data_IF_429853851938
#
_entry.id   IF_429853851938
#
_cell.length_a   1.000
_cell.length_b   1.000
_cell.length_c   1.000
_cell.angle_alpha   90.00
_cell.angle_beta   90.00
_cell.angle_gamma   90.00
#
_symmetry.space_group_name_H-M   'P 1'
#
loop_
_entity.id
_entity.type
_entity.pdbx_description
1 polymer ?
#
# COMPACT_ATOMS: atom_id res chain seq x y z
N UNK A 1 26.04 -15.37 6.11
CA UNK A 1 25.26 -14.36 5.22
C UNK A 1 26.21 -13.20 5.05
N UNK A 2 25.68 -12.50 4.05
CA UNK A 2 26.42 -10.67 3.46
C UNK A 2 26.05 -10.40 2.63
N UNK A 3 25.70 -8.53 2.86
CA UNK A 3 24.91 -7.97 2.16
C UNK A 3 25.79 -7.13 1.03
N UNK A 4 25.28 -6.85 -0.18
CA UNK A 4 26.21 -5.77 -1.00
C UNK A 4 26.38 -4.24 -0.42
N UNK A 5 26.98 -3.35 -0.63
CA UNK A 5 26.96 -1.97 -0.05
C UNK A 5 25.39 -1.31 -0.70
N UNK A 6 25.09 -0.18 -0.16
CA UNK A 6 23.65 0.14 -0.76
C UNK A 6 23.64 0.68 -2.14
N UNK A 7 22.76 0.59 -2.51
CA UNK A 7 22.62 0.75 -4.35
C UNK A 7 23.07 -0.64 -4.82
N UNK A 8 23.55 -1.73 -4.46
CA UNK A 8 23.53 -2.79 -4.84
C UNK A 8 22.97 -4.03 -4.22
N UNK A 9 22.12 -4.98 -5.29
CA UNK A 9 22.06 -6.83 -4.36
C UNK A 9 23.35 -7.91 -4.67
N UNK A 10 22.74 -8.55 -4.15
CA UNK A 10 23.24 -10.37 -4.42
C UNK A 10 23.17 -10.33 -6.13
N UNK A 11 23.36 -11.04 -6.91
CA UNK A 11 22.50 -11.26 -8.72
C UNK A 11 21.96 -12.27 -8.30
N UNK A 12 21.39 -12.89 -6.92
CA UNK A 12 19.87 -13.50 -6.93
C UNK A 12 18.70 -12.30 -6.93
N UNK A 13 17.67 -12.36 -7.09
CA UNK A 13 16.81 -11.61 -6.47
C UNK A 13 16.60 -11.28 -5.10
N UNK A 14 17.58 -11.66 -3.74
CA UNK A 14 16.98 -11.05 -2.47
C UNK A 14 18.13 -10.28 -2.21
N UNK A 15 17.96 -9.81 -0.93
CA UNK A 15 18.60 -8.90 -0.12
C UNK A 15 19.76 -9.22 0.48
N UNK A 16 20.24 -10.29 0.83
CA UNK A 16 21.28 -11.05 1.48
C UNK A 16 21.72 -12.79 0.67
N UNK A 17 22.89 -12.34 0.40
CA UNK A 17 23.68 -13.86 0.08
C UNK A 17 24.10 -14.44 1.23
N UNK A 18 24.01 -15.89 0.62
CA UNK A 18 24.41 -17.05 1.98
C UNK A 18 25.91 -17.48 0.97
N UNK A 19 27.05 -17.29 2.32
CA UNK A 19 28.35 -18.04 1.97
C UNK A 19 28.79 -18.83 2.91
N UNK A 20 29.72 -19.78 2.68
CA UNK A 20 29.92 -20.67 3.32
C UNK A 20 31.36 -21.08 2.92
N UNK A 21 32.55 -21.29 4.39
CA UNK A 21 33.73 -21.31 4.31
C UNK A 21 33.71 -22.99 4.78
N UNK A 22 34.06 -23.62 4.12
CA UNK A 22 34.75 -25.38 4.17
C UNK A 22 35.82 -25.37 3.85
N UNK A 23 37.00 -26.13 4.16
CA UNK A 23 38.22 -26.08 4.54
C UNK A 23 39.09 -24.98 3.70
N UNK A 24 38.39 -23.61 4.30
CA UNK A 24 39.30 -22.56 4.00
C UNK A 24 38.99 -22.43 2.48
N UNK A 25 38.06 -22.57 2.19
CA UNK A 25 37.84 -22.11 0.62
C UNK A 25 36.18 -21.60 0.86
N UNK A 26 35.72 -20.38 0.58
CA UNK A 26 34.52 -19.96 0.33
C UNK A 26 33.61 -20.21 -0.50
N UNK A 27 32.25 -21.11 -0.52
CA UNK A 27 31.57 -20.47 -1.49
C UNK A 27 29.69 -19.67 -1.45
N UNK A 28 29.53 -19.71 -2.36
CA UNK A 28 27.88 -19.06 -2.31
C UNK A 28 28.23 -17.42 -2.33
N UNK A 29 29.48 -16.97 -2.78
CA UNK A 29 29.69 -15.83 -3.28
C UNK A 29 29.42 -15.71 -4.38
N UNK A 30 28.50 -14.21 -4.20
CA UNK A 30 27.34 -14.00 -5.50
C UNK A 30 27.43 -12.58 -5.69
N UNK A 31 27.83 -12.05 -7.44
CA UNK A 31 28.15 -10.71 -7.66
C UNK A 31 27.39 -9.87 -7.03
N UNK A 32 27.80 -8.82 -7.01
CA UNK A 32 27.03 -7.83 -6.76
C UNK A 32 26.44 -7.16 -7.64
N UNK A 33 25.66 -6.58 -8.12
CA UNK A 33 24.75 -6.52 -9.34
C UNK A 33 23.74 -4.66 -9.06
N UNK A 34 24.02 -3.97 -9.99
CA UNK A 34 23.13 -2.48 -9.26
C UNK A 34 21.41 -2.57 -9.37
N UNK A 35 20.87 -2.47 -7.56
CA UNK A 35 19.75 -2.56 -7.48
C UNK A 35 19.27 -1.30 -8.65
N UNK A 36 18.70 -1.19 -9.76
CA UNK A 36 17.86 -0.26 -10.34
C UNK A 36 18.57 1.15 -9.98
N UNK A 37 17.64 2.07 -10.25
CA UNK A 37 17.60 3.52 -10.46
C UNK A 37 16.96 3.96 -8.97
N UNK A 38 17.60 4.85 -8.16
CA UNK A 38 16.85 4.90 -7.21
C UNK A 38 15.62 6.12 -7.24
N UNK A 39 14.45 6.08 -6.74
CA UNK A 39 13.70 6.95 -6.65
C UNK A 39 13.76 8.58 -5.53
N UNK A 40 13.32 9.31 -6.73
CA UNK A 40 13.18 10.45 -5.83
C UNK A 40 11.74 10.62 -4.54
N UNK A 41 11.64 11.29 -3.23
CA UNK A 41 10.19 10.98 -2.69
C UNK A 41 9.03 10.96 -3.73
N UNK A 42 7.80 9.95 -2.85
CA UNK A 42 7.12 9.80 -3.47
C UNK A 42 6.40 10.90 -3.83
N UNK A 43 5.53 10.53 -4.64
CA UNK A 43 4.27 11.93 -4.84
C UNK A 43 3.75 12.17 -3.45
N UNK A 44 3.36 13.54 -3.25
CA UNK A 44 2.69 13.91 -2.28
C UNK A 44 1.10 13.87 -2.62
N UNK A 45 0.21 13.04 -1.91
CA UNK A 45 -0.66 13.15 -2.20
C UNK A 45 -1.88 13.59 -0.59
N UNK A 46 -2.82 15.04 -1.02
CA UNK A 46 -3.62 15.51 -0.61
C UNK A 46 -4.51 14.61 0.68
N UNK A 47 -4.59 15.20 1.72
CA UNK A 47 -4.64 14.34 3.08
C UNK A 47 -4.63 12.85 3.53
N UNK A 48 -3.17 12.57 2.75
CA UNK A 48 -2.35 11.05 2.99
C UNK A 48 -1.18 11.66 3.82
N UNK A 49 -0.58 10.13 4.08
CA UNK A 49 0.33 9.93 4.57
C UNK A 49 0.99 8.67 4.28
N UNK A 50 2.49 8.74 4.19
CA UNK A 50 2.91 7.37 3.59
C UNK A 50 3.78 7.36 4.81
N UNK A 51 3.73 5.67 5.22
CA UNK A 51 4.06 5.17 6.39
C UNK A 51 5.45 4.63 6.44
N UNK A 52 6.25 5.21 6.25
CA UNK A 52 7.78 5.35 6.36
C UNK A 52 8.65 6.29 6.16
N UNK A 53 9.63 6.45 7.03
CA UNK A 53 10.46 7.79 7.29
C UNK A 53 10.92 8.68 5.68
N UNK A 54 10.89 9.79 6.07
CA UNK A 54 11.30 10.66 4.90
C UNK A 54 12.80 10.53 4.50
N UNK A 55 13.07 10.15 3.14
CA UNK A 55 14.44 9.90 2.96
C UNK A 55 14.39 11.11 1.67
N UNK A 56 16.35 11.28 1.08
CA UNK A 56 15.83 12.05 -0.22
C UNK A 56 15.80 11.17 -0.99
N UNK A 57 16.11 9.61 -1.27
CA UNK A 57 16.26 8.67 -1.95
C UNK A 57 15.47 7.62 -1.38
N UNK A 58 14.71 6.93 -2.45
CA UNK A 58 14.68 5.24 -2.30
C UNK A 58 14.75 4.35 -3.19
N UNK A 59 14.97 2.89 -2.78
CA UNK A 59 15.56 2.14 -3.43
C UNK A 59 14.43 1.17 -4.50
N UNK A 60 15.42 1.17 -5.39
CA UNK A 60 14.62 -0.04 -6.02
C UNK A 60 13.64 -0.61 -5.58
N UNK A 61 12.39 -1.02 -6.58
CA UNK A 61 11.62 -2.07 -6.07
C UNK A 61 10.88 -1.83 -4.33
N UNK A 62 11.48 -0.90 -3.89
CA UNK A 62 10.66 -0.53 -2.79
C UNK A 62 9.31 0.03 -2.74
N UNK A 63 8.29 -0.53 -1.94
CA UNK A 63 6.97 -0.70 -1.76
C UNK A 63 6.48 0.29 -0.83
N UNK A 64 5.81 1.20 -0.99
CA UNK A 64 5.11 1.93 0.44
C UNK A 64 3.67 2.26 0.08
N UNK A 65 3.34 2.34 1.26
CA UNK A 65 1.35 2.23 1.39
C UNK A 65 1.40 3.71 2.04
N UNK A 66 -0.01 4.50 1.34
CA UNK A 66 -0.62 5.68 1.45
C UNK A 66 -1.48 5.13 2.66
N UNK A 67 -1.70 6.43 3.50
CA UNK A 67 -2.75 6.09 4.39
C UNK A 67 -3.27 7.27 4.43
N UNK A 68 -4.77 6.99 4.55
CA UNK A 68 -5.08 8.57 4.51
C UNK A 68 -5.95 9.31 5.73
N UNK A 69 -5.93 10.49 6.21
CA UNK A 69 -5.69 11.24 6.94
C UNK A 69 -7.18 10.76 7.63
N UNK A 70 -7.56 10.86 8.91
CA UNK A 70 -9.17 10.56 9.27
C UNK A 70 -10.24 11.90 8.96
N UNK A 71 -11.09 10.88 8.58
CA UNK A 71 -12.34 11.48 7.62
C UNK A 71 -12.39 11.35 6.08
N UNK A 72 -11.10 10.46 5.79
CA UNK A 72 -10.70 10.74 4.52
C UNK A 72 -10.66 9.08 3.98
N UNK A 73 -11.03 8.40 3.28
CA UNK A 73 -11.15 7.36 2.55
C UNK A 73 -10.45 7.00 1.31
N UNK A 74 -9.75 6.06 1.33
CA UNK A 74 -9.14 6.27 -0.44
C UNK A 74 -9.11 5.06 -1.36
N UNK A 75 -9.24 5.97 -2.81
CA UNK A 75 -9.63 5.52 -3.58
C UNK A 75 -8.25 5.16 -5.10
N UNK A 76 -8.56 3.90 -5.26
CA UNK A 76 -7.34 3.31 -5.88
C UNK A 76 -6.43 2.71 -5.33
N UNK A 77 -5.41 1.99 -5.43
CA UNK A 77 -4.54 1.17 -5.23
C UNK A 77 -3.26 2.09 -3.72
N UNK A 78 -3.55 1.53 -2.80
CA UNK A 78 -3.06 2.21 -1.96
C UNK A 78 -1.48 2.04 -1.61
N UNK A 79 -0.75 1.24 -2.38
CA UNK A 79 0.39 0.92 -2.89
C UNK A 79 1.20 1.08 -3.77
N UNK A 80 2.42 2.02 -3.89
CA UNK A 80 3.16 1.91 -4.62
C UNK A 80 4.41 1.68 -4.81
N UNK A 81 5.22 0.98 -5.72
CA UNK A 81 6.43 0.35 -6.02
C UNK A 81 7.31 1.47 -6.70
N UNK A 82 8.82 1.39 -6.45
CA UNK A 82 9.99 2.75 -7.07
C UNK A 82 9.95 1.43 -8.32
N UNK A 83 10.14 1.81 -9.56
CA UNK A 83 10.54 1.11 -10.43
C UNK A 83 11.38 1.95 -11.36
N UNK A 84 12.52 1.66 -11.42
CA UNK A 84 13.80 2.24 -12.74
C UNK A 84 13.44 3.65 -12.27
N UNK A 85 14.00 4.39 -10.73
CA UNK A 85 13.83 5.52 -10.70
C UNK A 85 12.63 6.42 -10.62
N UNK A 86 11.11 5.88 -10.88
CA UNK A 86 10.07 6.23 -11.15
C UNK A 86 9.27 5.39 -9.79
N UNK A 87 8.09 6.12 -9.19
CA UNK A 87 7.05 5.50 -8.54
C UNK A 87 6.22 4.98 -9.53
N UNK A 88 5.51 4.21 -9.66
CA UNK A 88 4.23 3.29 -10.20
C UNK A 88 3.26 4.06 -9.98
N UNK A 89 2.39 4.75 -11.17
CA UNK A 89 1.50 5.89 -11.17
C UNK A 89 -0.11 4.56 -11.86
N UNK A 90 -1.34 5.42 -11.47
CA UNK A 90 -1.05 6.33 -10.80
C UNK A 90 -1.02 6.59 -9.02
N UNK A 91 -0.92 7.32 -8.36
CA UNK A 91 -0.61 7.31 -7.03
C UNK A 91 -2.36 7.18 -6.65
N UNK A 92 -2.93 7.00 -5.14
CA UNK A 92 -3.84 7.06 -4.63
C UNK A 92 -4.60 8.35 -4.58
N UNK A 93 -5.81 8.91 -4.36
CA UNK A 93 -6.40 9.60 -3.55
C UNK A 93 -7.16 9.96 -2.50
N UNK A 94 -6.91 10.59 -1.64
CA UNK A 94 -7.92 10.66 -0.50
C UNK A 94 -9.27 11.39 -0.78
N UNK A 95 -10.52 10.98 -0.61
CA UNK A 95 -11.41 12.00 -0.96
C UNK A 95 -12.38 11.30 0.69
N UNK A 96 -13.34 13.10 1.01
CA UNK A 96 -14.10 12.48 2.18
C UNK A 96 -14.37 11.56 2.27
N UNK A 97 -14.94 11.16 3.51
CA UNK A 97 -15.75 10.16 3.96
C UNK A 97 -17.29 10.05 4.13
N UNK A 98 -17.81 9.67 3.28
CA UNK A 98 -19.45 10.23 3.56
C UNK A 98 -19.97 9.89 5.15
N UNK A 99 -20.76 10.56 5.35
CA UNK A 99 -21.13 10.62 7.15
C UNK A 99 -22.11 8.93 6.99
N UNK A 100 -22.45 8.56 8.11
CA UNK A 100 -23.16 7.33 7.94
C UNK A 100 -24.58 7.84 7.44
N UNK A 101 -25.10 6.79 7.05
CA UNK A 101 -26.73 6.83 6.15
C UNK A 101 -27.19 7.39 7.33
N UNK A 102 -28.52 8.33 7.13
CA UNK A 102 -29.43 8.71 7.72
C UNK A 102 -30.35 7.16 8.27
N UNK A 103 -30.37 7.46 9.63
CA UNK A 103 -31.25 5.95 10.74
C UNK A 103 -33.23 6.71 9.39
N UNK A 104 -33.26 5.06 9.16
CA UNK A 104 -34.89 4.94 8.52
C UNK A 104 -35.39 5.01 10.05
N UNK A 105 -36.85 5.32 9.98
CA UNK A 105 -37.70 4.96 11.13
C UNK A 105 -38.50 3.19 10.85
N UNK A 106 -38.35 2.71 11.67
CA UNK A 106 -38.67 1.22 12.08
C UNK A 106 -37.83 0.50 10.97
N UNK A 107 -36.60 0.73 10.92
CA UNK A 107 -35.39 -0.15 10.31
C UNK A 107 -33.86 0.46 10.63
N UNK A 108 -33.30 0.10 10.15
CA UNK A 108 -31.51 -0.39 10.52
C UNK A 108 -30.57 0.25 8.49
N UNK A 109 -29.56 -0.03 9.27
CA UNK A 109 -28.88 0.26 7.70
C UNK A 109 -27.70 -0.87 8.00
N UNK A 110 -27.11 -1.32 7.09
CA UNK A 110 -25.85 -2.34 6.91
C UNK A 110 -24.69 -1.96 6.42
N UNK A 111 -23.50 -1.17 6.52
CA UNK A 111 -22.80 -1.32 5.89
C UNK A 111 -21.66 -2.70 5.31
N UNK A 112 -21.41 -2.82 4.12
CA UNK A 112 -20.58 -3.99 3.76
C UNK A 112 -19.72 -3.52 3.42
N UNK A 113 -18.16 -3.86 4.18
CA UNK A 113 -16.68 -3.45 3.59
C UNK A 113 -16.41 -4.49 2.48
N UNK A 114 -16.00 -3.81 1.16
CA UNK A 114 -15.58 -4.57 0.50
C UNK A 114 -14.16 -5.27 0.49
N UNK A 115 -13.33 -6.05 1.07
CA UNK A 115 -12.12 -5.78 1.28
C UNK A 115 -10.90 -5.91 0.52
N UNK A 116 -11.94 -5.43 -1.33
CA UNK A 116 -10.69 -5.62 -2.45
C UNK A 116 -10.31 -3.85 -2.71
N UNK A 117 -10.55 -3.02 -1.73
CA UNK A 117 -10.14 -1.50 -2.09
C UNK A 117 -10.33 -1.02 -0.09
N UNK A 118 -10.80 -1.40 0.89
CA UNK A 118 -11.19 -0.87 2.16
C UNK A 118 -12.59 0.58 1.67
N UNK A 119 -12.85 0.20 0.52
CA UNK A 119 -14.10 1.25 0.45
C UNK A 119 -15.45 0.66 0.68
N UNK A 120 -16.57 1.27 1.12
CA UNK A 120 -17.69 1.12 1.45
C UNK A 120 -18.36 1.07 0.19
N UNK A 121 -18.96 -0.06 -0.63
CA UNK A 121 -19.15 0.59 -1.89
C UNK A 121 -20.50 0.39 -1.97
N UNK A 122 -21.22 -0.60 -1.01
CA UNK A 122 -22.90 -0.59 -0.82
C UNK A 122 -23.15 -0.32 0.72
N UNK A 123 -24.51 0.06 0.25
CA UNK A 123 -25.24 0.53 1.86
C UNK A 123 -26.52 0.03 1.82
N UNK A 124 -27.07 -1.17 2.87
CA UNK A 124 -28.18 -2.10 2.63
C UNK A 124 -29.33 -1.57 3.48
N UNK A 125 -30.16 -1.18 3.49
CA UNK A 125 -31.30 -0.45 4.35
C UNK A 125 -32.75 -1.48 4.26
N UNK A 126 -32.74 -2.53 5.93
CA UNK A 126 -33.42 -3.60 6.74
C UNK A 126 -34.61 -2.78 7.29
N UNK A 127 -35.82 -3.34 6.83
CA UNK A 127 -36.88 -2.96 8.05
C UNK A 127 -37.25 -3.85 8.90
N UNK A 128 -37.28 -3.32 9.85
CA UNK A 128 -37.90 -3.74 11.28
C UNK A 128 -39.05 -4.58 11.03
N UNK A 129 -38.95 -5.98 11.74
CA UNK A 129 -40.61 -7.26 11.52
C UNK A 129 -41.31 -5.86 11.36
N UNK A 130 -42.63 -6.97 10.61
CA UNK A 130 -43.88 -5.77 10.07
C UNK A 130 -43.69 -4.93 9.72
N UNK A 131 -42.45 -4.44 9.33
CA UNK A 131 -42.53 -2.93 8.32
C UNK A 131 -41.86 -3.44 6.93
N UNK A 132 -42.60 -2.31 5.75
CA UNK A 132 -42.02 -2.75 4.51
C UNK A 132 -41.80 -1.51 4.01
N UNK A 133 -41.15 -1.44 2.84
CA UNK A 133 -40.09 -0.33 2.13
C UNK A 133 -41.63 0.29 1.83
N UNK A 134 -41.80 1.41 1.57
CA UNK A 134 -42.83 2.33 0.80
C UNK A 134 -42.21 3.31 0.05
N UNK A 135 -42.21 3.44 -1.33
CA UNK A 135 -41.97 4.16 -2.10
C UNK A 135 -43.18 5.67 -2.32
N UNK A 136 -42.97 6.19 -2.28
CA UNK A 136 -43.65 7.78 -2.43
C UNK A 136 -44.04 8.23 -3.87
#
# INVERSE_FOLDING_TARGET
YYSCNVGFKPSTGGWWGEATCTEGTWSGILECIAQGVPCDPPPKVENAIVEIPYKNKYIDGLKVNYECRKSFEIEGLKKITCENGSWTTPPPTCKPSCPDPPSIQNGDFTKELIEVEGVITEVSYQCSRQYTLSFT
#
